data_IF_952758950808
#
_entry.id   IF_952758950808
#
_cell.length_a   1.000
_cell.length_b   1.000
_cell.length_c   1.000
_cell.angle_alpha   90.00
_cell.angle_beta   90.00
_cell.angle_gamma   90.00
#
_symmetry.space_group_name_H-M   'P 1'
#
loop_
_entity.id
_entity.type
_entity.pdbx_description
1 polymer ?
#
# COMPACT_ATOMS: atom_id res chain seq x y z
N UNK A 1 47.21 92.88 -5.04
CA UNK A 1 45.79 92.76 -5.40
C UNK A 1 45.21 91.27 -5.57
N UNK A 2 45.02 90.68 -4.18
CA UNK A 2 43.98 89.29 -4.57
C UNK A 2 42.75 89.76 -5.28
N UNK A 3 42.31 88.98 -6.62
CA UNK A 3 41.16 88.43 -6.15
C UNK A 3 40.78 87.09 -7.22
N UNK A 4 40.41 85.82 -6.53
CA UNK A 4 39.82 84.99 -6.91
C UNK A 4 39.64 84.04 -8.23
N UNK A 5 39.91 83.21 -8.36
CA UNK A 5 39.07 81.58 -8.59
C UNK A 5 39.42 80.50 -8.39
N UNK A 6 39.27 80.18 -6.83
CA UNK A 6 39.20 78.91 -6.62
C UNK A 6 37.74 78.74 -6.15
N UNK A 7 36.82 78.09 -7.06
CA UNK A 7 35.85 77.33 -7.10
C UNK A 7 35.97 76.35 -8.45
N UNK A 8 36.12 74.82 -7.81
CA UNK A 8 36.16 73.82 -8.53
C UNK A 8 36.52 72.80 -7.47
N UNK A 9 37.16 73.01 -6.17
CA UNK A 9 37.72 71.39 -5.59
C UNK A 9 36.42 71.10 -4.98
N UNK A 10 35.14 71.40 -4.72
CA UNK A 10 33.95 71.22 -3.84
C UNK A 10 33.37 70.42 -5.06
N UNK A 11 33.22 70.52 -5.75
CA UNK A 11 32.79 69.44 -7.01
C UNK A 11 32.90 68.16 -7.52
N UNK A 12 34.43 68.24 -6.83
CA UNK A 12 35.32 66.71 -7.40
C UNK A 12 34.86 65.57 -6.49
N UNK A 13 34.79 66.30 -5.22
CA UNK A 13 34.91 65.55 -4.47
C UNK A 13 33.59 65.30 -3.60
N UNK A 14 32.56 65.99 -4.34
CA UNK A 14 30.88 65.57 -4.48
C UNK A 14 31.09 64.15 -4.96
N UNK A 15 31.45 64.39 -6.16
CA UNK A 15 31.02 63.18 -7.54
C UNK A 15 32.05 62.33 -6.82
N UNK A 16 33.40 62.09 -6.38
CA UNK A 16 34.05 61.08 -5.54
C UNK A 16 33.16 60.29 -4.87
N UNK A 17 32.45 61.40 -3.71
CA UNK A 17 32.09 60.55 -2.39
C UNK A 17 30.84 60.05 -2.84
N UNK A 18 30.00 60.77 -4.20
CA UNK A 18 28.53 60.33 -4.40
C UNK A 18 29.31 58.47 -4.99
N UNK A 19 30.10 59.00 -6.11
CA UNK A 19 30.77 56.92 -6.74
C UNK A 19 30.77 56.07 -5.59
N UNK A 20 31.71 56.73 -4.75
CA UNK A 20 31.86 55.58 -3.71
C UNK A 20 31.06 54.89 -2.49
N UNK A 21 29.64 55.80 -2.71
CA UNK A 21 28.78 55.74 -2.13
C UNK A 21 27.30 54.57 -2.77
N UNK A 22 27.30 54.96 -3.99
CA UNK A 22 26.73 53.92 -5.33
C UNK A 22 27.49 52.79 -5.16
N UNK A 23 29.14 52.93 -5.51
CA UNK A 23 29.64 51.52 -5.39
C UNK A 23 29.43 50.59 -4.21
N UNK A 24 29.23 51.02 -2.96
CA UNK A 24 29.56 50.46 -1.71
C UNK A 24 27.30 49.84 -1.76
N UNK A 25 26.42 50.72 -2.60
CA UNK A 25 25.31 50.45 -2.37
C UNK A 25 24.75 49.29 -3.36
N UNK A 26 25.84 49.22 -4.47
CA UNK A 26 25.28 48.18 -5.53
C UNK A 26 26.05 46.99 -4.98
N UNK A 27 27.22 47.36 -4.45
CA UNK A 27 28.05 45.76 -3.58
C UNK A 27 27.12 45.16 -2.77
N UNK A 28 26.29 46.12 -1.97
CA UNK A 28 25.36 45.54 -0.75
C UNK A 28 24.24 45.03 -1.44
N UNK A 29 23.50 45.90 -2.21
CA UNK A 29 22.15 45.72 -2.60
C UNK A 29 21.69 44.59 -3.89
N UNK A 30 23.10 44.39 -4.27
CA UNK A 30 22.91 43.23 -5.33
C UNK A 30 23.19 41.72 -4.97
N UNK A 31 24.02 41.67 -4.25
CA UNK A 31 24.34 40.49 -3.28
C UNK A 31 22.98 40.22 -2.47
N UNK A 32 22.78 40.61 -2.13
CA UNK A 32 21.08 40.65 -0.80
C UNK A 32 20.09 40.36 -1.66
N UNK A 33 19.77 40.93 -2.91
CA UNK A 33 18.91 40.91 -3.56
C UNK A 33 18.76 39.29 -4.05
N UNK A 34 20.05 39.04 -4.62
CA UNK A 34 20.31 37.67 -5.34
C UNK A 34 20.48 36.51 -3.90
N UNK A 35 20.31 36.83 -2.96
CA UNK A 35 20.71 35.99 -1.48
C UNK A 35 19.05 35.78 -1.24
N UNK A 36 18.24 37.14 -1.44
CA UNK A 36 17.11 36.55 -1.24
C UNK A 36 15.73 35.76 -2.26
N UNK A 37 16.69 35.66 -3.19
CA UNK A 37 15.77 35.10 -4.24
C UNK A 37 15.86 33.95 -4.15
N UNK A 38 17.68 33.48 -4.22
CA UNK A 38 17.94 32.37 -4.11
C UNK A 38 16.82 31.39 -2.44
N UNK A 39 17.03 31.72 -1.91
CA UNK A 39 16.21 31.57 -0.37
C UNK A 39 14.73 31.43 -0.78
N UNK A 40 14.03 32.23 -1.44
CA UNK A 40 12.68 32.29 -1.75
C UNK A 40 12.40 31.15 -2.77
N UNK A 41 13.24 30.67 -3.78
CA UNK A 41 13.04 29.53 -4.72
C UNK A 41 13.48 28.11 -3.52
N UNK A 42 14.48 28.20 -3.40
CA UNK A 42 14.85 27.16 -2.67
C UNK A 42 13.66 26.73 -1.30
N UNK A 43 13.13 27.83 -0.66
CA UNK A 43 12.31 27.25 -0.07
C UNK A 43 10.95 26.90 -0.48
N UNK A 44 10.22 27.95 -2.13
CA UNK A 44 9.24 27.65 -2.45
C UNK A 44 9.31 25.71 -3.29
N UNK A 45 10.76 25.16 -3.58
CA UNK A 45 11.21 24.24 -3.94
C UNK A 45 10.52 23.09 -2.86
N UNK A 46 11.46 23.29 -1.63
CA UNK A 46 11.48 22.44 -0.59
C UNK A 46 9.91 22.33 0.06
N UNK A 47 8.88 23.60 -0.12
CA UNK A 47 7.66 23.29 0.34
C UNK A 47 6.43 22.93 -0.88
N UNK A 48 7.23 22.29 -1.67
CA UNK A 48 6.46 21.53 -3.18
C UNK A 48 6.63 20.51 -3.26
N UNK A 49 8.21 19.88 -2.69
CA UNK A 49 8.82 18.90 -2.95
C UNK A 49 8.19 18.40 -1.61
N UNK A 50 7.91 18.41 -0.29
CA UNK A 50 7.47 18.09 0.81
C UNK A 50 5.89 17.77 0.53
N UNK A 51 5.12 18.75 -0.17
CA UNK A 51 3.55 18.34 -0.37
C UNK A 51 3.53 17.20 -0.96
N UNK A 52 4.01 17.49 -2.46
CA UNK A 52 4.09 16.51 -2.97
C UNK A 52 4.40 14.95 -2.87
N UNK A 53 5.57 14.95 -1.75
CA UNK A 53 5.80 13.46 -1.22
C UNK A 53 4.82 12.87 -0.11
N UNK A 54 4.44 14.20 0.76
CA UNK A 54 3.07 13.62 1.53
C UNK A 54 1.90 13.16 0.89
N UNK A 55 1.47 13.81 -0.50
CA UNK A 55 0.45 13.17 -1.03
C UNK A 55 0.55 12.03 -1.97
N UNK A 56 2.26 11.48 -2.38
CA UNK A 56 2.48 10.47 -2.67
C UNK A 56 2.22 9.32 -1.56
N UNK A 57 3.18 10.15 -0.36
CA UNK A 57 2.69 8.82 0.78
C UNK A 57 0.98 8.28 1.42
N UNK A 58 0.34 9.24 1.30
CA UNK A 58 -1.21 9.50 1.68
C UNK A 58 -1.91 8.40 0.44
N UNK A 59 -1.31 8.48 -0.81
CA UNK A 59 -1.94 8.07 -1.93
C UNK A 59 -1.38 6.35 -1.87
N UNK A 60 -0.34 5.91 -1.23
CA UNK A 60 0.38 4.58 -0.78
C UNK A 60 -1.02 3.67 -0.27
N UNK A 61 -1.66 2.32 -1.19
CA UNK A 61 -2.15 1.62 -0.97
C UNK A 61 -2.01 -0.27 -1.20
N UNK A 62 -1.47 -0.94 0.05
CA UNK A 62 -1.48 -1.82 -0.21
C UNK A 62 -2.06 -2.70 0.23
N UNK A 63 -2.22 -3.97 0.00
CA UNK A 63 -2.92 -5.23 0.62
C UNK A 63 -1.40 -6.60 1.03
N UNK A 64 -1.54 -6.52 2.06
CA UNK A 64 -0.21 -7.33 2.49
C UNK A 64 -1.02 -8.72 3.47
N UNK A 65 -0.68 -9.51 2.43
CA UNK A 65 -0.46 -11.19 3.56
C UNK A 65 0.30 -11.87 3.57
N UNK A 66 0.29 -12.73 4.87
CA UNK A 66 1.40 -13.54 5.29
C UNK A 66 1.04 -14.85 5.41
N UNK A 67 2.10 -15.95 5.15
CA UNK A 67 1.30 -17.26 5.57
C UNK A 67 2.39 -18.12 5.89
N UNK A 68 2.52 -19.47 6.33
CA UNK A 68 3.02 -20.07 6.21
C UNK A 68 3.59 -21.05 5.24
N UNK A 69 5.10 -21.56 4.87
CA UNK A 69 5.58 -21.84 3.69
C UNK A 69 6.13 -23.49 4.09
N UNK A 70 5.50 -24.18 3.85
CA UNK A 70 5.40 -25.64 4.06
C UNK A 70 5.86 -26.51 3.45
N UNK A 71 6.49 -26.04 2.48
CA UNK A 71 6.91 -26.94 1.04
C UNK A 71 8.69 -28.02 1.42
N UNK A 72 9.59 -26.79 1.86
CA UNK A 72 10.67 -27.58 2.56
C UNK A 72 10.47 -27.54 3.53
N UNK A 73 9.88 -26.35 4.89
CA UNK A 73 10.48 -26.67 6.19
C UNK A 73 9.20 -25.65 6.68
N UNK A 74 8.60 -26.02 7.86
CA UNK A 74 7.99 -25.77 8.76
C UNK A 74 7.51 -24.46 9.16
N UNK A 75 9.20 -23.99 9.46
CA UNK A 75 10.05 -22.77 10.00
C UNK A 75 10.15 -21.40 8.98
N UNK A 76 8.93 -21.77 8.09
CA UNK A 76 9.25 -20.76 7.07
C UNK A 76 7.51 -19.96 6.35
N UNK A 77 8.20 -18.55 6.19
CA UNK A 77 6.77 -17.66 6.03
C UNK A 77 7.04 -17.17 5.17
N UNK A 78 6.25 -16.86 4.02
CA UNK A 78 6.15 -15.78 2.41
C UNK A 78 5.16 -14.55 3.11
N UNK A 79 5.38 -13.62 2.07
CA UNK A 79 5.03 -12.42 2.58
C UNK A 79 4.54 -12.37 0.95
N UNK A 80 2.93 -11.95 0.30
CA UNK A 80 2.74 -11.66 -0.62
C UNK A 80 2.09 -10.33 -0.64
N UNK A 81 2.59 -9.32 -1.36
CA UNK A 81 2.11 -8.39 -0.97
C UNK A 81 1.71 -7.53 -2.51
N UNK A 82 0.33 -7.04 -2.61
CA UNK A 82 -0.63 -6.60 -3.77
C UNK A 82 -0.72 -4.77 -3.71
N UNK A 83 0.21 -4.79 -4.76
CA UNK A 83 0.24 -2.85 -4.90
C UNK A 83 -1.28 -2.58 -5.52
N UNK A 84 -2.15 -1.85 -4.88
CA UNK A 84 -3.32 -1.72 -5.38
C UNK A 84 -3.84 0.46 -5.37
N UNK A 85 -2.21 1.10 -5.64
CA UNK A 85 -2.23 2.28 -5.88
C UNK A 85 -1.44 2.53 -7.40
N UNK A 86 -1.89 3.91 -8.14
CA UNK A 86 -1.32 3.59 -9.27
C UNK A 86 -0.07 4.26 -9.10
N UNK A 87 1.05 4.10 -7.95
CA UNK A 87 2.05 4.44 -7.44
C UNK A 87 3.09 3.51 -7.07
N UNK A 88 3.99 3.70 -8.09
CA UNK A 88 5.15 2.90 -7.94
C UNK A 88 5.64 2.60 -6.26
N UNK A 89 5.26 1.41 -5.68
CA UNK A 89 6.07 1.46 -4.00
C UNK A 89 6.69 0.28 -3.84
N UNK A 90 8.12 0.85 -3.80
CA UNK A 90 9.38 0.38 -2.55
C UNK A 90 9.24 -0.14 -1.38
N UNK A 91 9.04 -1.20 -0.83
CA UNK A 91 9.40 -2.00 -0.01
C UNK A 91 10.69 -2.04 0.14
N UNK A 92 11.11 -1.64 1.57
CA UNK A 92 12.53 -1.42 2.28
C UNK A 92 12.51 -2.21 3.29
N UNK A 93 11.26 -2.75 4.25
CA UNK A 93 11.74 -3.56 5.22
C UNK A 93 10.16 -4.90 5.59
N UNK A 94 10.59 -5.73 5.90
CA UNK A 94 9.56 -6.32 6.58
C UNK A 94 9.82 -7.15 7.91
N UNK A 95 9.11 -6.69 8.86
CA UNK A 95 8.61 -7.01 10.19
C UNK A 95 8.19 -8.21 10.55
N UNK A 96 8.28 -9.21 11.29
CA UNK A 96 8.01 -10.22 12.26
C UNK A 96 8.24 -10.11 13.47
N UNK A 97 6.58 -10.20 14.62
CA UNK A 97 7.14 -10.02 15.76
C UNK A 97 7.18 -8.94 16.37
N UNK A 98 7.95 -7.45 15.55
CA UNK A 98 8.63 -6.31 15.69
C UNK A 98 10.00 -6.84 16.30
N UNK A 99 10.45 -7.67 16.15
CA UNK A 99 11.28 -8.11 16.33
C UNK A 99 12.75 -8.30 15.62
N UNK A 100 13.95 -7.79 15.89
CA UNK A 100 15.40 -7.80 15.34
C UNK A 100 16.00 -8.34 13.71
N UNK A 101 14.95 -9.18 13.36
CA UNK A 101 14.75 -9.78 12.17
C UNK A 101 14.13 -8.90 11.34
N UNK A 102 14.30 -7.62 11.07
CA UNK A 102 13.67 -6.84 10.02
C UNK A 102 14.80 -7.18 8.83
N UNK A 103 14.23 -8.07 8.21
CA UNK A 103 14.10 -8.50 6.23
C UNK A 103 14.52 -7.18 5.64
N UNK A 104 15.88 -6.64 5.36
CA UNK A 104 15.76 -5.74 4.37
C UNK A 104 15.38 -6.02 3.03
N UNK A 105 14.37 -5.69 2.51
CA UNK A 105 14.06 -6.59 1.43
C UNK A 105 13.92 -5.13 0.67
N UNK A 106 14.91 -5.05 -0.49
CA UNK A 106 15.33 -3.98 -1.76
C UNK A 106 14.03 -3.98 -2.59
N UNK A 107 12.76 -4.18 -3.11
CA UNK A 107 11.63 -4.26 -3.89
C UNK A 107 11.17 -3.65 -4.20
N UNK A 108 10.40 -3.38 -5.76
CA UNK A 108 9.55 -2.40 -6.17
C UNK A 108 8.19 -3.26 -6.76
N UNK A 109 7.28 -2.75 -6.23
CA UNK A 109 5.94 -3.47 -6.99
C UNK A 109 5.51 -2.38 -8.19
N UNK A 110 5.46 -2.71 -8.98
CA UNK A 110 4.68 -1.45 -10.09
C UNK A 110 3.20 -1.29 -9.45
N UNK A 111 2.71 -0.40 -10.29
CA UNK A 111 1.40 -0.45 -9.96
C UNK A 111 0.08 -0.98 -10.77
N UNK A 112 -0.47 -1.44 -9.75
CA UNK A 112 -1.08 -2.31 -9.92
C UNK A 112 -0.99 -3.78 -9.73
N UNK A 113 0.27 -4.18 -9.21
CA UNK A 113 1.03 -5.16 -9.33
C UNK A 113 1.17 -5.97 -7.99
N UNK A 114 1.44 -6.59 -8.20
CA UNK A 114 1.82 -8.02 -6.70
C UNK A 114 3.42 -8.56 -7.21
N UNK A 115 3.56 -9.06 -5.74
CA UNK A 115 4.83 -9.54 -5.60
C UNK A 115 5.11 -10.49 -4.20
N UNK A 116 5.67 -11.31 -4.45
CA UNK A 116 5.89 -12.78 -3.21
C UNK A 116 7.58 -12.51 -2.44
N UNK A 117 7.25 -12.38 -1.48
CA UNK A 117 8.16 -11.79 -0.82
C UNK A 117 8.55 -13.59 0.02
N UNK A 118 10.37 -13.72 0.25
CA UNK A 118 10.76 -14.84 1.14
C UNK A 118 11.02 -15.94 0.18
N UNK A 119 10.95 -17.22 0.79
CA UNK A 119 10.71 -17.64 2.16
C UNK A 119 11.43 -16.88 3.38
N UNK A 120 11.02 -16.87 4.87
CA UNK A 120 12.14 -15.95 5.58
C UNK A 120 11.70 -16.63 6.75
N UNK A 121 13.29 -17.41 7.14
CA UNK A 121 12.96 -18.41 8.36
C UNK A 121 12.48 -17.27 9.62
N UNK A 122 11.75 -18.15 10.48
CA UNK A 122 11.14 -17.86 11.58
C UNK A 122 11.78 -19.29 12.76
N UNK A 123 11.94 -18.37 13.89
CA UNK A 123 11.57 -19.62 15.32
C UNK A 123 10.58 -19.55 15.58
N UNK A 124 10.26 -21.16 15.53
CA UNK A 124 9.39 -21.89 16.08
C UNK A 124 9.34 -21.74 17.81
N UNK A 125 7.95 -21.89 18.28
CA UNK A 125 8.26 -22.32 19.79
C UNK A 125 8.38 -24.05 20.36
N UNK A 126 9.22 -24.58 21.44
CA UNK A 126 9.52 -25.55 21.04
C UNK A 126 8.64 -26.50 21.50
N UNK A 127 7.57 -25.45 23.04
CA UNK A 127 6.32 -25.86 23.54
C UNK A 127 5.31 -25.22 23.31
N UNK A 128 3.72 -24.71 23.63
CA UNK A 128 3.38 -24.32 23.49
C UNK A 128 2.60 -24.17 22.35
N UNK A 129 1.88 -22.30 22.04
CA UNK A 129 1.58 -21.37 21.17
C UNK A 129 2.30 -20.31 20.88
N UNK A 130 2.39 -19.99 20.00
CA UNK A 130 3.25 -18.48 19.50
C UNK A 130 2.32 -17.86 18.10
N UNK A 131 2.32 -16.52 18.76
CA UNK A 131 1.61 -15.48 17.51
C UNK A 131 2.70 -14.88 16.84
N UNK A 132 2.56 -14.67 15.59
CA UNK A 132 3.68 -13.96 14.44
C UNK A 132 2.65 -12.93 13.73
N UNK A 133 2.97 -11.99 14.06
CA UNK A 133 2.74 -10.62 13.33
C UNK A 133 3.94 -9.69 12.37
N UNK A 134 3.00 -9.94 11.30
CA UNK A 134 3.73 -9.35 10.31
C UNK A 134 3.58 -8.15 9.54
N UNK A 135 4.07 -6.94 9.33
CA UNK A 135 4.20 -5.59 9.15
C UNK A 135 5.26 -5.63 7.80
N UNK A 136 4.89 -5.16 6.43
CA UNK A 136 5.67 -4.21 5.46
C UNK A 136 5.56 -2.73 5.67
N UNK A 137 7.09 -2.37 5.15
CA UNK A 137 7.21 -0.70 5.65
C UNK A 137 7.77 -0.57 4.22
N UNK A 138 6.88 0.60 3.57
CA UNK A 138 7.36 1.64 2.42
C UNK A 138 8.57 2.12 2.21
N UNK A 139 9.27 2.45 1.08
CA UNK A 139 10.32 3.53 1.63
C UNK A 139 9.88 5.18 1.55
N UNK A 140 8.28 5.70 1.39
CA UNK A 140 7.73 6.36 2.14
C UNK A 140 7.45 6.78 3.61
N UNK A 141 7.33 5.76 4.76
CA UNK A 141 7.86 5.23 5.43
C UNK A 141 6.24 5.20 6.18
N UNK A 142 5.11 4.28 5.07
CA UNK A 142 4.23 4.13 5.66
C UNK A 142 4.29 2.32 6.27
N UNK A 143 3.47 2.02 7.25
CA UNK A 143 3.73 0.20 8.09
C UNK A 143 2.18 0.13 7.29
N UNK A 144 2.17 -0.97 6.56
CA UNK A 144 0.89 -2.05 6.36
C UNK A 144 1.40 -3.24 6.88
N UNK A 145 0.45 -3.72 8.08
CA UNK A 145 0.14 -4.68 8.69
C UNK A 145 -0.69 -5.76 7.71
N UNK A 146 -0.15 -7.08 7.85
CA UNK A 146 -0.25 -8.31 7.05
C UNK A 146 -1.94 -8.11 7.65
N UNK A 147 -3.05 -8.89 6.28
CA UNK A 147 -4.64 -8.60 7.06
C UNK A 147 -4.34 -10.37 7.47
N UNK A 148 -3.89 -11.24 7.24
CA UNK A 148 -3.86 -12.62 7.70
C UNK A 148 -3.77 -13.13 9.09
N UNK A 149 -2.84 -11.29 9.66
CA UNK A 149 -2.41 -11.51 11.25
C UNK A 149 -3.37 -11.77 12.08
N UNK A 150 -2.94 -12.18 13.23
CA UNK A 150 -1.66 -13.44 13.75
C UNK A 150 -2.03 -14.37 12.62
N UNK A 151 -0.88 -14.63 12.41
CA UNK A 151 -0.27 -15.89 11.98
C UNK A 151 -0.03 -16.46 13.93
N UNK A 152 -0.49 -18.22 13.66
CA UNK A 152 -0.24 -18.96 14.91
C UNK A 152 0.29 -20.17 14.77
N UNK A 153 1.65 -20.68 15.63
CA UNK A 153 2.09 -21.63 15.39
C UNK A 153 1.90 -22.34 16.51
N UNK A 154 1.21 -23.59 17.08
CA UNK A 154 1.32 -24.18 18.01
C UNK A 154 2.14 -25.60 18.13
N UNK A 155 3.09 -25.63 18.95
CA UNK A 155 4.14 -26.94 18.95
C UNK A 155 3.14 -28.32 19.47
N UNK A 156 3.83 -29.29 18.61
CA UNK A 156 3.37 -30.84 19.29
C UNK A 156 2.89 -31.40 18.90
N UNK A 157 2.48 -32.89 18.98
CA UNK A 157 1.58 -33.85 17.94
C UNK A 157 0.77 -33.34 17.36
N UNK A 158 0.32 -32.99 16.22
CA UNK A 158 -1.30 -33.08 15.60
C UNK A 158 -0.98 -31.15 15.79
N UNK A 159 0.20 -29.86 16.10
CA UNK A 159 0.40 -28.96 15.95
C UNK A 159 0.74 -28.19 14.34
N UNK A 160 0.32 -27.26 14.40
CA UNK A 160 0.47 -26.71 13.19
C UNK A 160 0.29 -25.22 13.31
N UNK A 161 0.33 -24.71 11.80
CA UNK A 161 0.18 -23.23 11.93
C UNK A 161 -1.68 -23.12 11.43
N UNK A 162 -1.86 -21.83 12.33
CA UNK A 162 -3.10 -21.85 11.77
C UNK A 162 -2.97 -20.14 11.96
N UNK A 163 -4.01 -19.30 11.35
CA UNK A 163 -4.29 -17.55 11.15
C UNK A 163 -5.35 -17.38 10.67
N UNK A 164 -5.21 -15.83 11.09
CA UNK A 164 -6.63 -15.29 10.75
C UNK A 164 -6.98 -15.27 9.32
N UNK A 165 -8.50 -15.47 8.64
CA UNK A 165 -9.10 -15.50 7.58
C UNK A 165 -8.88 -14.21 6.79
N UNK A 166 -8.15 -14.31 5.77
CA UNK A 166 -8.28 -13.50 4.61
C UNK A 166 -8.21 -13.80 3.65
N UNK A 167 -8.16 -14.93 3.53
CA UNK A 167 -8.24 -16.12 2.48
C UNK A 167 -10.15 -15.44 1.91
N UNK A 168 -10.40 -15.26 0.61
CA UNK A 168 -11.52 -14.72 0.27
C UNK A 168 -12.09 -14.67 -0.80
N UNK A 169 -13.60 -15.30 -1.47
CA UNK A 169 -13.95 -14.64 -2.47
C UNK A 169 -14.67 -13.32 -2.59
N UNK A 170 -14.30 -12.35 -3.02
CA UNK A 170 -15.48 -11.54 -3.59
C UNK A 170 -16.17 -11.68 -4.89
N UNK A 171 -17.72 -12.56 -4.44
CA UNK A 171 -18.55 -12.26 -5.23
C UNK A 171 -19.22 -11.41 -6.35
N UNK A 172 -19.75 -10.87 -7.24
CA UNK A 172 -20.05 -9.77 -7.28
C UNK A 172 -21.23 -9.81 -8.64
N UNK A 173 -22.31 -9.92 -7.90
CA UNK A 173 -23.66 -10.28 -8.73
C UNK A 173 -24.12 -8.84 -9.17
N UNK A 174 -24.44 -8.74 -10.58
CA UNK A 174 -25.29 -8.11 -11.35
C UNK A 174 -26.82 -8.15 -11.75
N UNK A 175 -27.75 -8.04 -11.02
CA UNK A 175 -29.18 -8.12 -10.56
C UNK A 175 -29.85 -7.26 -11.93
N UNK A 176 -30.86 -8.09 -12.57
CA UNK A 176 -31.33 -7.59 -13.73
C UNK A 176 -32.87 -7.37 -13.34
N UNK A 177 -33.39 -7.93 -12.09
CA UNK A 177 -34.52 -7.51 -12.21
C UNK A 177 -34.77 -8.63 -10.15
N UNK A 178 -36.38 -8.33 -10.11
CA UNK A 178 -36.38 -9.07 -8.82
C UNK A 178 -36.12 -10.29 -8.57
N UNK A 179 -34.70 -10.94 -8.19
CA UNK A 179 -34.50 -12.46 -7.99
C UNK A 179 -34.06 -11.86 -6.80
N UNK A 180 -34.05 -13.85 -6.09
CA UNK A 180 -32.74 -14.32 -5.51
C UNK A 180 -32.10 -14.90 -5.91
N UNK A 181 -30.58 -14.66 -4.79
CA UNK A 181 -29.40 -15.29 -5.46
C UNK A 181 -29.35 -16.14 -4.31
N UNK A 182 -28.73 -17.62 -4.63
CA UNK A 182 -28.31 -18.21 -3.59
C UNK A 182 -26.93 -18.23 -3.68
N UNK A 183 -25.73 -18.52 -2.97
CA UNK A 183 -24.33 -18.32 -2.93
C UNK A 183 -24.24 -19.24 -2.15
N UNK A 184 -23.44 -20.79 -2.91
CA UNK A 184 -23.09 -21.62 -2.05
C UNK A 184 -21.60 -21.89 -2.36
N UNK A 185 -20.47 -22.12 -1.68
CA UNK A 185 -19.18 -22.08 -1.68
C UNK A 185 -19.05 -23.79 -0.70
N UNK A 186 -18.42 -24.73 -1.20
CA UNK A 186 -18.26 -25.75 -0.35
C UNK A 186 -16.40 -25.83 -0.77
N UNK A 187 -15.93 -26.12 0.56
CA UNK A 187 -14.30 -27.14 0.72
C UNK A 187 -14.20 -28.01 1.24
N UNK A 188 -13.23 -28.75 1.80
CA UNK A 188 -12.82 -29.43 2.10
C UNK A 188 -14.12 -29.88 3.84
N UNK A 189 -13.46 -29.14 4.35
CA UNK A 189 -14.33 -28.62 5.49
C UNK A 189 -15.41 -27.41 5.67
N UNK A 190 -15.52 -26.77 4.66
CA UNK A 190 -15.74 -25.66 4.56
C UNK A 190 -17.33 -25.29 3.89
N UNK A 191 -18.19 -24.87 4.72
CA UNK A 191 -19.74 -24.72 3.56
C UNK A 191 -20.40 -23.25 4.08
N UNK A 192 -20.33 -22.13 3.22
CA UNK A 192 -20.87 -21.05 2.78
C UNK A 192 -22.28 -21.21 2.04
N UNK A 193 -23.41 -20.95 3.33
CA UNK A 193 -24.61 -20.65 1.99
C UNK A 193 -25.13 -19.46 2.58
N UNK A 194 -25.44 -18.40 1.79
CA UNK A 194 -26.50 -17.13 1.60
C UNK A 194 -26.94 -17.15 0.60
N UNK A 195 -27.66 -16.24 1.02
CA UNK A 195 -29.14 -15.80 -0.25
C UNK A 195 -29.59 -14.12 -0.22
N UNK A 196 -29.58 -13.44 -1.43
CA UNK A 196 -29.40 -11.94 -1.33
C UNK A 196 -30.41 -12.00 -2.54
N UNK A 197 -31.30 -10.85 -1.88
CA UNK A 197 -31.79 -10.71 -2.92
C UNK A 197 -32.11 -9.37 -3.51
N UNK A 198 -32.11 -9.23 -5.15
CA UNK A 198 -31.24 -7.41 -5.58
C UNK A 198 -32.64 -7.41 -6.45
N UNK A 199 -33.15 -5.91 -6.09
CA UNK A 199 -34.05 -4.71 -7.31
C UNK A 199 -34.08 -5.03 -8.79
N UNK A 200 -34.84 -4.09 -9.28
CA UNK A 200 -34.41 -3.97 -10.68
C UNK A 200 -32.69 -3.18 -11.12
N UNK A 201 -31.62 -3.30 -11.16
CA UNK A 201 -31.05 -3.11 -12.03
C UNK A 201 -29.89 -2.43 -10.72
N UNK A 202 -29.83 -3.56 -9.71
CA UNK A 202 -29.43 -3.22 -8.29
C UNK A 202 -27.93 -4.22 -8.64
N UNK A 203 -27.08 -3.91 -8.21
CA UNK A 203 -25.62 -5.08 -7.92
C UNK A 203 -25.13 -4.96 -6.72
N UNK A 204 -24.81 -6.30 -6.27
CA UNK A 204 -23.94 -6.36 -5.21
C UNK A 204 -22.61 -6.78 -4.77
N UNK A 205 -21.92 -6.30 -3.88
CA UNK A 205 -20.50 -7.45 -3.90
C UNK A 205 -20.54 -8.02 -2.55
N UNK A 206 -19.97 -9.40 -2.38
CA UNK A 206 -20.37 -9.91 -0.93
C UNK A 206 -18.55 -10.91 -0.69
N UNK A 207 -17.80 -10.39 -0.18
CA UNK A 207 -16.75 -10.52 0.56
C UNK A 207 -17.00 -12.19 1.43
N UNK A 208 -16.77 -12.96 1.35
CA UNK A 208 -16.79 -14.23 1.56
C UNK A 208 -15.44 -14.78 2.14
N UNK A 209 -14.98 -14.55 3.76
CA UNK A 209 -13.66 -15.30 3.65
C UNK A 209 -13.67 -16.53 4.28
N UNK A 210 -12.90 -17.44 4.02
CA UNK A 210 -12.87 -18.84 3.77
C UNK A 210 -11.40 -19.10 4.39
N UNK A 211 -11.61 -20.98 5.62
CA UNK A 211 -10.51 -21.15 6.37
C UNK A 211 -9.55 -20.92 5.76
N UNK A 212 -9.23 -22.37 4.96
CA UNK A 212 -7.85 -22.80 4.38
C UNK A 212 -7.55 -22.60 2.97
N UNK A 213 -6.47 -22.56 2.36
CA UNK A 213 -5.66 -22.82 0.94
C UNK A 213 -6.43 -23.84 0.27
N UNK A 214 -7.31 -24.01 -1.05
CA UNK A 214 -7.36 -25.50 -1.31
C UNK A 214 -8.53 -24.82 -2.49
N UNK A 215 -9.21 -25.78 -3.24
CA UNK A 215 -10.18 -25.73 -4.16
C UNK A 215 -11.37 -25.90 -3.33
N UNK A 216 -12.06 -24.66 -3.70
CA UNK A 216 -13.69 -24.63 -3.53
C UNK A 216 -15.08 -24.56 -4.43
N UNK A 217 -15.77 -25.85 -4.70
CA UNK A 217 -16.69 -25.32 -5.38
C UNK A 217 -17.63 -24.50 -5.56
N UNK A 218 -17.68 -23.43 -5.98
CA UNK A 218 -19.20 -22.19 -6.21
C UNK A 218 -19.91 -22.33 -6.66
N UNK A 219 -21.20 -22.47 -6.29
CA UNK A 219 -22.42 -22.27 -7.07
C UNK A 219 -23.13 -21.38 -6.52
N UNK A 220 -23.58 -19.95 -7.74
CA UNK A 220 -24.00 -18.79 -7.61
C UNK A 220 -25.83 -19.22 -8.60
N UNK A 221 -26.50 -19.91 -7.97
CA UNK A 221 -28.30 -19.92 -8.51
C UNK A 221 -28.76 -19.01 -8.46
N UNK A 222 -29.82 -18.52 -9.52
CA UNK A 222 -31.28 -17.74 -9.59
C UNK A 222 -32.18 -18.37 -9.30
N UNK A 223 -32.83 -18.32 -8.56
CA UNK A 223 -34.22 -18.57 -8.06
C UNK A 223 -35.64 -17.57 -8.43
N UNK A 224 -36.37 -17.72 -9.63
CA UNK A 224 -37.75 -17.07 -9.87
C UNK A 224 -38.36 -17.89 -10.69
N UNK A 225 -39.18 -18.59 -10.18
CA UNK A 225 -40.77 -19.57 -10.84
C UNK A 225 -39.40 -21.00 -11.53
N UNK A 226 -38.38 -21.19 -10.28
CA UNK A 226 -37.82 -22.27 -11.42
C UNK A 226 -36.32 -21.84 -10.91
N UNK A 227 -35.15 -22.34 -11.17
CA UNK A 227 -34.10 -22.40 -10.72
C UNK A 227 -32.94 -21.81 -11.55
N UNK A 228 -32.07 -20.92 -11.92
CA UNK A 228 -31.14 -21.31 -12.78
C UNK A 228 -29.57 -21.28 -12.45
N UNK A 229 -28.39 -21.92 -12.71
CA UNK A 229 -27.15 -21.88 -12.76
C UNK A 229 -27.09 -20.74 -13.18
N UNK A 230 -26.20 -20.19 -12.51
CA UNK A 230 -25.35 -19.07 -13.15
C UNK A 230 -24.05 -19.02 -13.22
N UNK A 231 -23.05 -19.12 -12.26
CA UNK A 231 -22.04 -19.90 -11.76
C UNK A 231 -22.13 -21.51 -11.33
N UNK A 232 -20.91 -22.25 -11.63
CA UNK A 232 -21.18 -23.62 -11.17
C UNK A 232 -19.55 -24.41 -11.30
N UNK A 233 -18.93 -23.64 -11.09
CA UNK A 233 -16.86 -24.08 -11.01
C UNK A 233 -16.28 -24.26 -9.82
N UNK A 234 -15.39 -24.91 -9.92
CA UNK A 234 -14.20 -25.01 -9.15
C UNK A 234 -12.69 -23.92 -9.07
N UNK A 235 -12.96 -23.43 -7.92
CA UNK A 235 -12.03 -22.00 -7.88
C UNK A 235 -10.76 -22.88 -6.84
N UNK A 236 -9.52 -22.57 -6.95
CA UNK A 236 -8.50 -22.72 -6.27
C UNK A 236 -8.35 -21.78 -5.43
N UNK A 237 -8.27 -21.19 -4.30
CA UNK A 237 -7.69 -20.80 -3.25
C UNK A 237 -6.10 -21.16 -3.44
N UNK A 238 -5.12 -20.36 -3.97
CA UNK A 238 -3.63 -20.50 -4.11
C UNK A 238 -2.54 -19.61 -3.28
N UNK A 239 -1.78 -19.94 -2.80
CA UNK A 239 -0.38 -18.66 -2.23
C UNK A 239 -0.67 -17.56 -3.15
N UNK A 240 -0.71 -17.51 -4.49
CA UNK A 240 -0.48 -16.36 -5.26
C UNK A 240 -1.99 -15.84 -5.84
N UNK A 241 -2.88 -16.58 -5.50
CA UNK A 241 -3.89 -15.72 -5.47
C UNK A 241 -5.21 -16.14 -4.49
N UNK A 242 -4.75 -15.51 -2.91
CA UNK A 242 -5.19 -15.39 -1.40
C UNK A 242 -7.14 -15.05 -1.99
N UNK A 243 -7.30 -14.22 -3.09
CA UNK A 243 -8.43 -13.36 -2.95
C UNK A 243 -9.01 -13.68 -4.39
N UNK A 244 -9.76 -14.56 -4.48
CA UNK A 244 -10.16 -14.55 -5.88
C UNK A 244 -11.77 -13.85 -6.27
N UNK A 245 -11.70 -12.85 -7.32
CA UNK A 245 -13.25 -12.44 -7.90
C UNK A 245 -14.15 -13.56 -8.56
N UNK A 246 -15.30 -13.69 -8.32
CA UNK A 246 -16.07 -13.86 -8.75
C UNK A 246 -17.50 -13.53 -9.76
N UNK A 247 -17.32 -12.90 -10.97
CA UNK A 247 -18.67 -12.37 -11.38
C UNK A 247 -19.83 -12.85 -11.72
N UNK A 248 -20.68 -12.98 -11.75
CA UNK A 248 -22.27 -13.47 -11.74
C UNK A 248 -22.75 -12.70 -12.72
N UNK A 249 -22.76 -12.50 -13.76
CA UNK A 249 -23.90 -11.41 -14.70
C UNK A 249 -25.22 -12.71 -14.99
N UNK A 250 -26.44 -12.01 -14.92
CA UNK A 250 -27.51 -12.40 -15.16
C UNK A 250 -28.59 -11.80 -16.37
N UNK A 251 -27.82 -12.46 -17.36
CA UNK A 251 -28.48 -12.31 -18.69
C UNK A 251 -29.66 -12.27 -18.97
#
# INVERSE_FOLDING_TARGET
MWSRLRRGGTAVSTVLGTLIFVGVLMTAVIPLYVYVNQVNNLYDATVVAMDRFDQERDMENLEVYAYPYTEDYDNQVKVFIKNRCSLEVRIVRIWINDDYTSITVNATISPMEDYTFGPFNITLPTEGSQDYYIKATTRRGNVFSALTNPLTYTAGAGGGWSGSTALSFNIVIEGHFFYRYRILITGSDFTYDNQVRLGLGESTMLKVDVPDLGTYHVTITREWWGQATLIDQDYTITVDEPSIWVYATDD
#
